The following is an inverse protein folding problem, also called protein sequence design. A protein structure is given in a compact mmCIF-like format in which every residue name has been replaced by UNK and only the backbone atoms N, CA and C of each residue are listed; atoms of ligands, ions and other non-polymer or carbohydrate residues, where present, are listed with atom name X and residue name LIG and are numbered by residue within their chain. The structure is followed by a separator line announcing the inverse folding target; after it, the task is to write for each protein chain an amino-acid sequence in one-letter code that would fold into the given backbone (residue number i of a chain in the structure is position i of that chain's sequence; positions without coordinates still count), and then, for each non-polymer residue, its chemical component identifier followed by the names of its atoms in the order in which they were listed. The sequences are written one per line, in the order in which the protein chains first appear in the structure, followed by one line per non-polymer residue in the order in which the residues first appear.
data_IF_433504721486
#
_entry.id   IF_433504721486
#
_cell.length_a   1.000
_cell.length_b   1.000
_cell.length_c   1.000
_cell.angle_alpha   90.00
_cell.angle_beta   90.00
_cell.angle_gamma   90.00
#
_symmetry.space_group_name_H-M   'P 1'
#
loop_
_entity.id
_entity.type
_entity.pdbx_description
1 polymer ?
#
# COMPACT_ATOMS: atom_id res chain seq x y z
N UNK A 1 -37.20 7.32 -4.93
CA UNK A 1 -36.27 6.64 -4.15
C UNK A 1 -35.97 5.73 -4.46
N UNK A 2 -34.23 5.54 -5.66
CA UNK A 2 -33.79 4.19 -5.86
C UNK A 2 -33.32 3.53 -5.18
N UNK A 3 -33.43 2.10 -4.33
CA UNK A 3 -32.59 1.07 -3.92
C UNK A 3 -31.13 1.82 -3.79
N UNK A 4 -30.53 2.61 -2.35
CA UNK A 4 -29.47 2.78 -1.57
C UNK A 4 -28.47 0.80 -1.62
N UNK A 5 -29.13 0.21 -2.28
CA UNK A 5 -28.47 -0.98 -2.27
C UNK A 5 -26.83 -1.54 -2.36
N UNK A 6 -26.28 -0.97 -1.34
CA UNK A 6 -25.37 -1.75 -1.27
C UNK A 6 -23.79 -1.62 -2.90
N UNK A 7 -23.41 -0.44 -2.50
CA UNK A 7 -22.19 -0.39 -3.52
C UNK A 7 -20.71 -0.33 -3.09
N UNK A 8 -20.51 -1.67 -3.02
CA UNK A 8 -19.55 -1.77 -2.37
C UNK A 8 -18.32 -0.71 -2.90
N UNK A 9 -17.41 -0.35 -1.93
CA UNK A 9 -16.10 0.95 -2.45
C UNK A 9 -15.47 0.05 -3.78
N UNK A 10 -15.24 0.97 -4.47
CA UNK A 10 -14.01 0.66 -5.04
C UNK A 10 -12.73 0.34 -4.96
N UNK A 11 -12.14 -1.03 -4.63
CA UNK A 11 -10.80 -1.05 -4.12
C UNK A 11 -9.64 -0.58 -4.70
N UNK A 12 -8.81 0.16 -3.77
CA UNK A 12 -7.63 0.89 -4.33
C UNK A 12 -6.81 -0.34 -4.75
N UNK A 13 -6.87 -1.48 -4.19
CA UNK A 13 -5.79 -2.30 -4.08
C UNK A 13 -6.79 -3.50 -4.64
N UNK A 14 -5.94 -4.17 -5.64
CA UNK A 14 -6.85 -5.58 -6.72
C UNK A 14 -5.83 -6.27 -6.53
N UNK A 15 -5.84 -7.52 -5.95
CA UNK A 15 -5.13 -8.84 -6.34
C UNK A 15 -5.87 -9.86 -7.44
N UNK A 16 -5.48 -9.58 -8.50
CA UNK A 16 -6.09 -10.64 -9.38
C UNK A 16 -5.47 -12.16 -9.40
N UNK A 17 -6.25 -13.10 -9.79
CA UNK A 17 -6.09 -14.15 -10.03
C UNK A 17 -5.08 -14.82 -10.74
N UNK A 18 -4.32 -14.13 -11.76
CA UNK A 18 -3.33 -13.90 -12.89
C UNK A 18 -1.80 -13.92 -11.77
N UNK A 19 -1.86 -13.26 -10.31
CA UNK A 19 -0.99 -13.20 -9.54
C UNK A 19 -0.53 -11.73 -9.89
N UNK A 20 -1.17 -10.55 -10.63
CA UNK A 20 -0.56 -9.16 -10.46
C UNK A 20 -1.57 -8.63 -9.57
N UNK A 21 -0.72 -7.20 -9.06
CA UNK A 21 -1.54 -6.40 -8.38
C UNK A 21 -1.55 -4.90 -8.79
N UNK A 22 -2.62 -4.28 -8.31
CA UNK A 22 -2.28 -2.83 -8.42
C UNK A 22 -1.26 -2.10 -8.20
N UNK A 23 0.05 -1.61 -9.05
CA UNK A 23 1.44 -1.54 -8.44
C UNK A 23 0.81 0.02 -7.11
N UNK A 24 1.87 -0.48 -6.19
CA UNK A 24 1.45 0.97 -5.07
C UNK A 24 2.57 0.98 -3.69
N UNK A 25 1.81 2.02 -3.01
CA UNK A 25 2.75 2.13 -1.91
C UNK A 25 1.81 2.35 -0.49
N UNK A 26 1.74 2.20 0.70
CA UNK A 26 0.95 2.09 1.50
C UNK A 26 1.73 2.99 2.97
N UNK A 27 2.01 4.27 3.00
CA UNK A 27 2.48 4.85 4.07
C UNK A 27 1.52 5.00 5.52
N UNK A 28 2.58 4.69 6.65
CA UNK A 28 2.08 4.60 7.66
C UNK A 28 3.06 6.09 8.60
N UNK A 29 2.41 7.16 9.21
CA UNK A 29 2.81 8.09 9.20
C UNK A 29 2.07 8.57 10.83
N UNK A 30 3.08 8.93 11.40
CA UNK A 30 2.99 9.50 13.32
C UNK A 30 1.43 10.93 13.15
N UNK A 31 0.46 10.78 13.53
CA UNK A 31 -0.52 11.73 13.06
C UNK A 31 -0.23 13.07 13.72
N UNK A 32 0.57 13.20 15.04
CA UNK A 32 0.74 14.29 15.67
C UNK A 32 2.21 15.21 15.33
N UNK A 33 3.54 14.04 14.38
CA UNK A 33 4.23 15.20 14.03
C UNK A 33 4.26 14.93 12.69
N UNK A 34 3.47 13.99 12.05
CA UNK A 34 3.42 14.06 9.99
C UNK A 34 4.88 12.98 9.97
N UNK A 35 5.42 12.36 10.66
CA UNK A 35 6.80 11.95 10.44
C UNK A 35 6.16 10.28 9.89
N UNK A 36 6.96 10.57 8.46
CA UNK A 36 7.02 8.73 7.93
C UNK A 36 7.61 7.78 8.81
N UNK A 37 6.80 7.01 9.46
CA UNK A 37 7.64 6.04 10.48
C UNK A 37 7.53 5.10 9.57
N UNK A 38 6.95 4.11 8.23
CA UNK A 38 6.93 3.18 7.31
C UNK A 38 6.60 3.44 6.36
N UNK A 39 7.16 2.97 5.17
CA UNK A 39 6.39 2.71 3.58
C UNK A 39 6.61 1.03 3.45
N UNK A 40 5.37 0.41 3.37
CA UNK A 40 5.13 -0.71 2.41
C UNK A 40 5.21 -0.40 0.81
N UNK A 41 5.75 -0.75 -0.03
CA UNK A 41 5.96 -0.91 -1.08
C UNK A 41 6.15 -2.06 -2.05
N UNK A 42 5.18 -2.28 -3.11
CA UNK A 42 4.88 -3.24 -3.97
C UNK A 42 4.85 -3.07 -5.84
N UNK A 43 5.12 -4.03 -6.47
CA UNK A 43 5.12 -3.96 -7.97
C UNK A 43 3.96 -4.57 -8.19
N UNK A 44 3.83 -4.98 -10.05
CA UNK A 44 3.11 -5.33 -10.77
C UNK A 44 2.99 -6.92 -9.97
N UNK A 45 4.06 -7.55 -9.53
CA UNK A 45 3.87 -8.57 -9.39
C UNK A 45 3.86 -9.25 -7.76
N UNK A 46 3.33 -8.37 -7.11
CA UNK A 46 3.02 -8.32 -5.59
C UNK A 46 4.46 -8.14 -4.98
N UNK A 47 5.84 -8.12 -5.46
CA UNK A 47 7.01 -8.42 -4.89
C UNK A 47 7.05 -7.20 -3.96
N UNK A 48 6.85 -7.10 -2.49
CA UNK A 48 6.67 -6.04 -1.65
C UNK A 48 8.30 -5.87 -0.85
N UNK A 49 8.29 -4.40 -0.53
CA UNK A 49 9.06 -3.88 0.19
C UNK A 49 8.86 -3.35 1.40
N UNK A 50 9.64 -3.58 2.80
CA UNK A 50 9.14 -2.62 3.85
C UNK A 50 10.30 -2.14 4.37
N UNK A 51 10.07 -0.05 4.22
CA UNK A 51 10.87 0.70 4.32
C UNK A 51 10.69 1.61 5.29
N UNK A 52 11.49 1.00 6.71
CA UNK A 52 11.33 2.17 7.46
C UNK A 52 11.80 3.64 7.75
N UNK A 53 11.18 4.71 7.86
CA UNK A 53 11.08 5.88 7.50
C UNK A 53 10.47 6.26 5.74
N UNK A 54 10.56 5.24 5.13
CA UNK A 54 10.43 5.12 3.61
C UNK A 54 11.80 5.22 3.25
N UNK A 55 13.07 4.81 3.63
CA UNK A 55 14.29 4.84 3.67
C UNK A 55 14.40 3.05 2.75
N UNK A 56 15.15 2.86 2.25
CA UNK A 56 15.70 1.51 2.50
C UNK A 56 17.21 1.54 2.76
N UNK A 57 17.03 0.79 4.49
CA UNK A 57 18.45 0.95 4.86
C UNK A 57 19.46 -0.80 4.15
N UNK A 58 20.33 0.31 3.51
CA UNK A 58 21.59 -0.41 3.32
C UNK A 58 22.13 -1.22 4.21
N UNK A 59 22.23 -2.70 4.27
CA UNK A 59 23.00 -3.13 5.10
C UNK A 59 24.36 -2.92 4.76
N UNK A 60 25.19 -2.18 5.65
CA UNK A 60 26.30 -2.14 5.51
C UNK A 60 27.16 -3.63 5.13
N UNK A 61 28.01 -3.51 4.58
CA UNK A 61 28.45 -5.23 3.87
C UNK A 61 29.99 -4.80 4.34
#
# INVERSE_FOLDING_TARGET
MADDGMRQPIPQIVFFAGGEVTPGQLDWVDRATGNLLYRLQWDLFGRSELLPGGERIEEES
#
